data_IF_400626118341
#
_entry.id   IF_400626118341
#
_cell.length_a   1.000
_cell.length_b   1.000
_cell.length_c   1.000
_cell.angle_alpha   90.00
_cell.angle_beta   90.00
_cell.angle_gamma   90.00
#
_symmetry.space_group_name_H-M   'P 1'
#
loop_
_entity.id
_entity.type
_entity.pdbx_description
1 polymer ?
#
# COMPACT_ATOMS: atom_id res chain seq x y z
N UNK A 1 -12.34 -31.62 -8.96
CA UNK A 1 -11.26 -31.74 -9.21
C UNK A 1 -10.36 -31.45 -10.20
N UNK A 2 -10.15 -29.79 -10.03
CA UNK A 2 -9.79 -28.88 -11.09
C UNK A 2 -8.33 -28.66 -10.77
N UNK A 3 -7.06 -28.80 -11.50
CA UNK A 3 -5.69 -29.02 -11.23
C UNK A 3 -5.45 -27.65 -11.61
N UNK A 4 -4.81 -26.61 -10.51
CA UNK A 4 -4.22 -25.55 -10.08
C UNK A 4 -3.25 -26.12 -11.00
N UNK A 5 -2.73 -24.79 -12.04
CA UNK A 5 -1.75 -24.78 -12.84
C UNK A 5 -0.73 -24.85 -11.85
N UNK A 6 0.59 -25.56 -11.43
CA UNK A 6 1.38 -25.47 -10.86
C UNK A 6 2.35 -24.91 -12.18
N UNK A 7 3.31 -23.69 -11.70
CA UNK A 7 4.32 -23.23 -12.18
C UNK A 7 5.73 -24.19 -12.65
N UNK A 8 5.72 -24.56 -14.12
CA UNK A 8 6.97 -25.59 -13.95
C UNK A 8 8.30 -25.24 -13.24
N UNK A 9 8.79 -26.14 -12.43
CA UNK A 9 10.16 -26.06 -11.58
C UNK A 9 10.90 -25.04 -11.92
N UNK A 10 11.48 -25.05 -13.40
CA UNK A 10 12.21 -23.86 -13.94
C UNK A 10 11.56 -22.71 -14.05
N UNK A 11 10.54 -22.25 -13.72
CA UNK A 11 10.37 -21.09 -13.81
C UNK A 11 10.57 -20.53 -12.36
N UNK A 12 10.09 -21.60 -11.31
CA UNK A 12 10.12 -21.12 -9.98
C UNK A 12 11.70 -20.79 -9.52
N UNK A 13 12.56 -21.73 -9.95
CA UNK A 13 13.70 -21.41 -10.27
C UNK A 13 14.72 -20.40 -10.46
N UNK A 14 14.20 -20.11 -11.86
CA UNK A 14 14.44 -18.54 -12.13
C UNK A 14 13.80 -17.46 -11.80
N UNK A 15 12.22 -17.52 -10.92
CA UNK A 15 12.15 -16.49 -9.84
C UNK A 15 12.99 -16.26 -8.88
N UNK A 16 13.33 -17.36 -8.80
CA UNK A 16 14.06 -17.47 -7.18
C UNK A 16 15.95 -17.02 -7.74
N UNK A 17 16.27 -17.19 -8.61
CA UNK A 17 17.53 -16.88 -9.03
C UNK A 17 17.07 -15.24 -9.40
N UNK A 18 15.75 -14.65 -10.45
CA UNK A 18 15.97 -13.49 -10.56
C UNK A 18 16.06 -12.63 -8.80
N UNK A 19 15.31 -13.37 -8.04
CA UNK A 19 15.01 -12.50 -6.84
C UNK A 19 16.31 -12.34 -6.04
N UNK A 20 16.98 -13.15 -6.04
CA UNK A 20 18.23 -13.51 -5.07
C UNK A 20 19.31 -12.77 -5.68
N UNK A 21 18.98 -12.34 -7.30
CA UNK A 21 20.15 -11.76 -7.86
C UNK A 21 19.39 -10.27 -8.01
N UNK A 22 18.30 -9.86 -7.81
CA UNK A 22 17.36 -8.56 -7.53
C UNK A 22 17.51 -8.25 -5.43
N UNK A 23 17.59 -9.08 -4.70
CA UNK A 23 17.97 -8.92 -3.12
C UNK A 23 19.62 -8.72 -2.93
N UNK A 24 20.51 -8.92 -4.11
CA UNK A 24 21.83 -8.91 -4.10
C UNK A 24 22.18 -7.80 -4.42
N UNK A 25 21.56 -7.05 -5.69
CA UNK A 25 22.44 -6.10 -6.48
C UNK A 25 20.92 -4.95 -5.46
N UNK A 26 19.71 -5.45 -4.56
CA UNK A 26 20.05 -4.29 -3.56
C UNK A 26 20.78 -4.04 -2.39
N UNK A 27 21.42 -5.05 -2.02
CA UNK A 27 22.12 -5.27 -0.29
C UNK A 27 23.59 -4.42 -1.45
N UNK A 28 23.77 -4.47 -2.62
CA UNK A 28 24.86 -3.91 -3.37
C UNK A 28 24.37 -2.67 -3.25
N UNK A 29 22.93 -2.17 -3.61
CA UNK A 29 22.32 -0.72 -3.87
C UNK A 29 22.43 -0.19 -2.95
N UNK A 30 22.79 0.11 -1.42
CA UNK A 30 22.89 0.93 -0.68
C UNK A 30 23.10 2.34 -0.40
N UNK A 31 23.95 2.16 -1.90
CA UNK A 31 24.63 3.33 -2.51
C UNK A 31 23.35 4.25 -3.13
N UNK A 32 22.20 3.89 -3.77
CA UNK A 32 21.22 4.19 -4.03
C UNK A 32 19.94 4.40 -3.86
N UNK A 33 19.66 4.30 -2.29
CA UNK A 33 18.59 4.44 -1.30
C UNK A 33 18.51 5.97 -1.21
N UNK A 34 17.87 6.91 -1.19
CA UNK A 34 17.50 8.39 -1.02
C UNK A 34 17.86 8.40 0.15
N UNK A 35 18.39 9.11 0.83
CA UNK A 35 18.95 9.81 2.02
C UNK A 35 17.98 10.45 2.99
N UNK A 36 18.32 10.80 3.98
CA UNK A 36 17.13 11.77 4.63
C UNK A 36 17.23 13.44 3.67
N UNK A 37 17.88 13.61 2.72
CA UNK A 37 18.13 15.30 2.51
C UNK A 37 17.25 14.65 0.88
N UNK A 38 17.10 13.47 0.34
CA UNK A 38 16.83 12.76 -1.13
C UNK A 38 15.05 13.06 -0.49
N UNK A 39 14.77 12.68 0.81
CA UNK A 39 13.57 12.18 0.92
C UNK A 39 12.84 13.73 1.21
N UNK A 40 13.16 14.38 1.99
CA UNK A 40 12.99 15.84 2.52
C UNK A 40 12.83 16.96 1.28
N UNK A 41 13.89 16.76 0.21
CA UNK A 41 13.79 17.53 -0.73
C UNK A 41 12.12 17.05 -1.93
N UNK A 42 11.36 15.68 -1.71
CA UNK A 42 10.05 15.34 -2.76
C UNK A 42 9.42 16.30 -1.67
N UNK A 43 8.40 16.65 -3.01
CA UNK A 43 7.34 17.65 -2.10
C UNK A 43 6.14 16.36 -1.15
N UNK A 44 5.76 17.11 -0.10
CA UNK A 44 4.97 16.55 0.63
C UNK A 44 3.68 16.11 0.23
N UNK A 45 3.13 15.10 0.19
CA UNK A 45 1.62 14.81 -0.54
C UNK A 45 0.86 14.94 0.30
N UNK A 46 0.71 14.03 1.64
CA UNK A 46 0.45 14.07 2.74
C UNK A 46 1.40 14.51 3.99
N UNK A 47 0.80 15.65 4.87
CA UNK A 47 0.63 16.33 5.70
C UNK A 47 0.33 15.84 6.76
N UNK A 48 0.41 15.42 8.15
CA UNK A 48 -0.12 15.09 9.39
C UNK A 48 0.69 15.93 10.57
N UNK A 49 -0.80 16.87 11.25
CA UNK A 49 0.14 17.14 12.20
C UNK A 49 -0.83 17.10 13.46
N UNK A 50 -0.19 16.51 14.59
CA UNK A 50 -0.72 16.52 16.07
C UNK A 50 -1.73 15.64 16.02
N UNK A 51 -1.77 14.46 15.18
CA UNK A 51 -3.17 13.79 15.01
C UNK A 51 -3.66 13.14 15.85
N UNK A 52 -4.47 13.23 16.75
CA UNK A 52 -5.39 11.99 18.01
C UNK A 52 -6.45 11.46 17.35
N UNK A 53 -7.05 10.41 17.71
CA UNK A 53 -8.12 9.43 16.98
C UNK A 53 -8.53 8.64 18.43
N UNK A 54 -9.27 8.85 17.88
CA UNK A 54 -10.47 7.98 19.42
C UNK A 54 -11.34 7.48 18.73
N UNK A 55 -11.58 5.72 19.48
CA UNK A 55 -13.01 4.65 19.29
C UNK A 55 -13.38 4.99 20.41
N UNK A 56 -14.47 5.84 20.55
CA UNK A 56 -15.20 5.81 21.83
C UNK A 56 -14.40 6.15 23.01
N UNK A 57 -14.23 5.80 23.81
CA UNK A 57 -12.71 6.50 25.00
C UNK A 57 -11.76 5.49 25.16
N UNK A 58 -11.58 5.08 24.10
CA UNK A 58 -9.93 4.21 23.28
C UNK A 58 -9.25 5.26 22.47
N UNK A 59 -8.11 5.87 22.98
CA UNK A 59 -7.12 6.63 22.63
C UNK A 59 -6.16 5.88 21.60
N UNK A 60 -6.83 5.46 20.01
CA UNK A 60 -5.81 4.74 19.50
C UNK A 60 -4.97 5.39 18.51
N UNK A 61 -4.88 6.83 18.34
CA UNK A 61 -3.72 7.56 17.95
C UNK A 61 -3.26 8.94 19.24
N UNK A 62 -2.12 9.17 18.89
CA UNK A 62 -1.35 10.09 19.87
C UNK A 62 -0.44 10.90 19.50
N UNK A 63 -1.16 12.24 18.97
CA UNK A 63 -0.18 13.69 19.04
C UNK A 63 0.44 12.98 17.60
N UNK A 64 0.08 12.20 16.31
CA UNK A 64 1.31 12.17 15.36
C UNK A 64 0.98 12.53 14.83
N UNK A 65 2.09 13.29 14.18
CA UNK A 65 2.86 13.71 13.15
C UNK A 65 3.94 13.55 12.09
N UNK A 66 3.29 13.01 11.27
CA UNK A 66 4.10 12.46 10.00
C UNK A 66 3.97 13.64 8.16
N UNK A 67 5.10 13.40 7.56
CA UNK A 67 5.05 13.82 6.29
C UNK A 67 5.11 12.50 5.02
N UNK A 68 4.10 12.52 4.30
CA UNK A 68 4.22 11.51 3.29
C UNK A 68 4.78 12.12 2.15
N UNK A 69 6.11 11.69 1.39
CA UNK A 69 6.70 12.63 0.49
C UNK A 69 5.83 11.94 -1.27
N UNK A 70 5.96 12.62 -2.21
CA UNK A 70 5.68 12.19 -3.14
C UNK A 70 6.42 11.16 -4.59
N UNK A 71 6.27 10.34 -5.04
CA UNK A 71 6.84 8.96 -5.22
C UNK A 71 7.56 8.26 -4.80
N UNK A 72 6.89 8.03 -3.17
CA UNK A 72 8.10 7.54 -2.40
C UNK A 72 7.29 6.30 -1.47
N UNK A 73 7.71 5.48 -1.53
CA UNK A 73 7.05 4.08 -0.61
C UNK A 73 7.59 4.15 0.79
N UNK A 74 6.36 4.66 1.63
CA UNK A 74 6.30 5.11 3.16
C UNK A 74 6.39 3.50 4.16
N UNK A 75 6.39 2.64 4.71
CA UNK A 75 5.82 1.10 5.38
C UNK A 75 6.05 2.04 6.93
N UNK A 76 4.74 1.54 7.19
CA UNK A 76 4.42 1.44 8.62
C UNK A 76 4.51 0.33 9.33
N UNK A 77 5.23 0.03 10.27
CA UNK A 77 5.89 -0.71 10.63
C UNK A 77 5.36 -0.80 12.18
N UNK A 78 5.35 -2.08 13.40
CA UNK A 78 4.95 -2.28 14.72
C UNK A 78 3.81 -3.00 14.81
N UNK A 79 3.57 -3.39 16.10
CA UNK A 79 3.02 -4.69 16.91
C UNK A 79 1.74 -4.62 16.19
N UNK A 80 0.52 -5.72 16.13
CA UNK A 80 -0.63 -5.30 15.95
C UNK A 80 -1.44 -4.41 17.20
N UNK A 81 -2.28 -3.82 16.39
CA UNK A 81 -3.02 -2.95 17.09
C UNK A 81 -2.43 -1.50 17.72
N UNK A 82 -1.57 -1.29 17.00
CA UNK A 82 -0.44 0.08 17.45
C UNK A 82 -0.79 1.22 17.09
N UNK A 83 -2.09 1.29 15.68
CA UNK A 83 -2.73 2.19 15.32
C UNK A 83 -2.51 2.39 13.59
N UNK A 84 -1.39 1.53 13.36
CA UNK A 84 -1.23 1.80 11.92
C UNK A 84 -2.23 1.56 10.91
N UNK A 85 -3.20 0.59 10.28
CA UNK A 85 -4.44 0.74 9.76
C UNK A 85 -5.04 1.99 10.02
N UNK A 86 -5.06 1.92 11.27
CA UNK A 86 -6.29 3.58 11.71
C UNK A 86 -5.79 4.65 11.03
N UNK A 87 -4.33 5.22 11.73
CA UNK A 87 -3.82 5.86 10.59
C UNK A 87 -3.99 6.10 8.88
N UNK A 88 -3.75 4.62 8.24
CA UNK A 88 -3.70 4.44 6.63
C UNK A 88 -5.20 4.59 6.60
N UNK A 89 -6.29 4.31 6.97
CA UNK A 89 -7.68 4.98 6.75
C UNK A 89 -7.76 6.36 7.05
N UNK A 90 -7.77 7.16 7.55
CA UNK A 90 -7.54 8.57 8.33
C UNK A 90 -7.73 9.27 6.81
N UNK A 91 -6.08 8.75 5.38
CA UNK A 91 -5.80 9.76 4.53
C UNK A 91 -6.78 9.23 3.40
N UNK A 92 -7.60 8.56 3.34
CA UNK A 92 -8.87 8.41 2.42
C UNK A 92 -10.35 8.32 3.33
N UNK A 93 -10.31 8.72 4.71
CA UNK A 93 -11.46 9.12 5.44
C UNK A 93 -12.44 7.69 5.63
N UNK A 94 -12.32 6.70 5.89
CA UNK A 94 -12.58 5.56 5.86
C UNK A 94 -12.98 5.60 7.52
N UNK A 95 -12.66 5.72 8.32
CA UNK A 95 -13.07 6.10 9.69
C UNK A 95 -14.43 6.68 9.34
N UNK A 96 -14.81 7.37 8.90
CA UNK A 96 -15.94 8.10 8.91
C UNK A 96 -17.21 7.41 8.80
N UNK A 97 -16.60 6.24 8.52
CA UNK A 97 -17.82 5.21 8.71
C UNK A 97 -18.33 4.20 9.89
N UNK A 98 -17.31 5.17 10.94
CA UNK A 98 -17.45 3.63 12.12
C UNK A 98 -17.63 4.59 13.06
N UNK A 99 -18.83 3.64 13.69
CA UNK A 99 -19.56 4.52 15.39
C UNK A 99 -18.78 5.00 16.42
N UNK A 100 -18.63 6.40 16.87
CA UNK A 100 -18.18 6.57 18.03
C UNK A 100 -16.67 7.45 17.55
N UNK A 101 -16.15 7.01 16.25
CA UNK A 101 -15.23 7.99 16.36
C UNK A 101 -14.72 9.16 16.00
N UNK A 102 -13.75 9.88 16.96
CA UNK A 102 -13.59 11.31 16.73
C UNK A 102 -12.17 11.26 16.44
N UNK A 103 -12.05 12.23 15.35
CA UNK A 103 -10.60 12.55 14.93
C UNK A 103 -9.87 14.27 15.27
N UNK A 104 -8.77 14.60 15.79
CA UNK A 104 -8.91 15.97 16.44
C UNK A 104 -7.20 16.00 15.93
N UNK A 105 -6.90 17.23 15.16
CA UNK A 105 -5.74 17.67 14.57
C UNK A 105 -5.42 17.88 12.88
N UNK A 106 -5.00 17.59 12.17
CA UNK A 106 -5.39 17.73 10.92
C UNK A 106 -4.15 17.14 10.21
N UNK A 107 -5.20 16.80 8.76
CA UNK A 107 -4.26 15.97 7.99
C UNK A 107 -4.58 16.98 6.58
N UNK A 108 -3.74 17.34 5.56
CA UNK A 108 -3.28 17.99 4.54
C UNK A 108 -3.40 17.28 3.53
N UNK A 109 -3.72 16.79 2.16
CA UNK A 109 -3.68 16.70 0.77
C UNK A 109 -3.16 17.64 -0.14
N UNK A 110 -1.59 18.09 0.00
CA UNK A 110 -1.39 18.93 -1.23
C UNK A 110 -1.56 20.36 -0.54
N UNK A 111 -1.79 20.13 0.33
CA UNK A 111 -1.67 21.73 1.52
C UNK A 111 -3.34 22.03 1.78
N UNK A 112 -3.99 20.98 0.98
CA UNK A 112 -5.25 20.70 1.69
C UNK A 112 -6.09 20.51 2.81
N UNK A 113 -6.65 20.60 3.98
CA UNK A 113 -7.17 19.79 4.88
C UNK A 113 -8.20 19.06 4.21
N UNK A 114 -8.24 17.50 4.65
CA UNK A 114 -9.37 16.55 4.11
C UNK A 114 -9.58 16.57 5.10
N UNK A 115 -10.13 17.09 6.68
CA UNK A 115 -10.99 16.60 7.80
C UNK A 115 -11.95 17.19 7.62
N UNK A 116 -12.08 18.43 6.87
CA UNK A 116 -12.72 19.46 6.71
C UNK A 116 -13.78 19.59 5.90
N UNK A 117 -14.29 20.17 4.87
CA UNK A 117 -15.01 20.45 3.67
C UNK A 117 -14.71 19.81 2.33
N UNK A 118 -13.65 19.07 2.48
CA UNK A 118 -13.07 18.21 1.49
C UNK A 118 -13.96 17.00 0.63
N UNK A 119 -14.50 16.98 -0.45
CA UNK A 119 -15.13 16.22 -0.96
C UNK A 119 -14.50 14.83 -1.40
N UNK A 120 -15.34 13.89 -0.35
CA UNK A 120 -15.11 12.85 0.07
C UNK A 120 -14.70 11.99 -1.39
N UNK A 121 -15.86 11.70 -2.42
CA UNK A 121 -15.74 10.90 -3.33
C UNK A 121 -14.47 11.54 -4.03
N UNK A 122 -14.35 12.64 -4.56
CA UNK A 122 -13.09 13.06 -4.78
C UNK A 122 -11.80 12.99 -4.33
N UNK A 123 -11.83 12.66 -2.51
CA UNK A 123 -10.47 12.11 -2.07
C UNK A 123 -9.98 10.72 -2.23
N UNK A 124 -11.49 10.05 -2.73
CA UNK A 124 -11.14 8.63 -2.37
C UNK A 124 -10.97 8.28 -4.03
N UNK A 125 -10.59 9.32 -5.24
CA UNK A 125 -10.57 9.18 -6.36
C UNK A 125 -8.98 9.12 -6.25
N UNK A 126 -8.03 10.53 -5.65
CA UNK A 126 -6.74 10.51 -5.48
C UNK A 126 -6.11 9.87 -4.63
N UNK A 127 -7.29 9.34 -3.22
CA UNK A 127 -6.37 8.15 -2.41
C UNK A 127 -6.84 6.89 -2.38
N UNK A 128 -6.43 5.56 -3.32
CA UNK A 128 -7.18 4.45 -3.26
C UNK A 128 -6.16 3.85 -2.15
N UNK A 129 -7.22 2.25 -1.95
CA UNK A 129 -6.55 1.60 -1.32
C UNK A 129 -6.64 0.33 -1.34
N UNK A 130 -5.98 -0.64 -1.43
CA UNK A 130 -6.00 -2.34 -1.75
C UNK A 130 -5.89 -2.82 -0.35
N UNK A 131 -6.56 -3.64 0.23
CA UNK A 131 -7.42 -3.80 1.71
C UNK A 131 -6.21 -5.42 2.43
N UNK A 132 -6.21 -5.82 2.99
CA UNK A 132 -5.56 -6.95 3.81
C UNK A 132 -6.08 -8.22 3.42
N UNK A 133 -7.32 -7.98 3.06
CA UNK A 133 -8.21 -9.12 2.82
C UNK A 133 -8.75 -8.82 1.28
N UNK A 134 -8.45 -9.53 0.05
CA UNK A 134 -8.89 -9.68 -1.14
C UNK A 134 -10.66 -9.56 -1.16
N UNK A 135 -10.90 -8.32 -1.43
CA UNK A 135 -12.47 -8.03 -1.88
C UNK A 135 -12.74 -7.38 -3.27
N UNK A 136 -12.49 -8.50 -4.34
CA UNK A 136 -13.50 -8.66 -5.50
C UNK A 136 -14.43 -8.56 -5.43
N UNK A 137 -15.62 -7.28 -6.12
CA UNK A 137 -16.87 -7.19 -6.10
C UNK A 137 -16.96 -8.95 -7.07
N UNK A 138 -18.77 -8.87 -6.51
CA UNK A 138 -19.45 -10.49 -7.18
C UNK A 138 -19.56 -9.90 -8.80
N UNK A 139 -18.71 -9.44 -9.68
CA UNK A 139 -18.91 -9.35 -10.69
C UNK A 139 -17.70 -9.99 -11.34
N UNK A 140 -18.06 -9.27 -12.99
CA UNK A 140 -16.70 -9.74 -13.83
C UNK A 140 -15.34 -9.37 -13.41
N UNK A 141 -13.99 -9.75 -13.91
CA UNK A 141 -13.07 -9.11 -13.59
C UNK A 141 -12.77 -7.98 -14.69
N UNK A 142 -13.23 -8.22 -15.95
CA UNK A 142 -13.41 -6.77 -16.48
C UNK A 142 -14.29 -5.94 -15.20
N UNK A 143 -15.07 -5.84 -15.13
CA UNK A 143 -16.20 -4.90 -14.38
C UNK A 143 -16.11 -4.53 -13.78
N UNK A 144 -14.80 -5.52 -12.51
CA UNK A 144 -13.96 -5.03 -11.13
C UNK A 144 -13.40 -4.12 -11.59
N UNK A 145 -12.76 -4.26 -12.69
CA UNK A 145 -11.66 -2.84 -13.02
C UNK A 145 -12.57 -1.74 -13.40
N UNK A 146 -13.35 -1.69 -14.22
CA UNK A 146 -14.10 -0.50 -15.18
C UNK A 146 -15.11 -0.46 -13.99
N UNK A 147 -15.34 -0.48 -12.92
CA UNK A 147 -16.31 0.05 -11.92
C UNK A 147 -15.97 1.16 -11.35
N UNK A 148 -14.70 1.63 -11.11
CA UNK A 148 -14.57 3.45 -10.83
C UNK A 148 -14.62 4.23 -11.75
N UNK A 149 -13.77 3.77 -13.31
CA UNK A 149 -13.85 5.17 -14.17
C UNK A 149 -15.49 4.73 -14.89
N UNK A 150 -16.66 3.86 -14.73
CA UNK A 150 -17.49 3.88 -15.15
C UNK A 150 -18.86 5.01 -13.83
N UNK A 151 -18.09 4.55 -12.90
CA UNK A 151 -18.53 5.59 -11.94
C UNK A 151 -18.56 6.88 -11.81
N UNK A 152 -16.72 7.43 -12.66
CA UNK A 152 -16.77 8.95 -13.13
C UNK A 152 -17.12 9.19 -14.27
N UNK A 153 -18.34 8.48 -14.67
CA UNK A 153 -18.72 8.95 -15.61
C UNK A 153 -18.35 8.70 -17.59
N UNK A 154 -17.28 7.43 -17.09
CA UNK A 154 -16.38 7.10 -18.59
C UNK A 154 -17.63 6.07 -19.18
N UNK A 155 -18.25 6.18 -20.29
CA UNK A 155 -19.03 5.46 -21.13
C UNK A 155 -18.63 5.16 -22.57
N UNK A 156 -17.28 5.69 -22.94
CA UNK A 156 -16.97 4.86 -24.39
C UNK A 156 -15.84 3.45 -23.98
N UNK A 157 -16.94 2.68 -24.40
CA UNK A 157 -16.02 1.26 -24.40
C UNK A 157 -14.79 1.07 -25.12
N UNK A 158 -13.90 2.38 -25.64
CA UNK A 158 -12.66 1.67 -26.46
C UNK A 158 -11.52 2.35 -25.65
N UNK A 159 -12.44 3.21 -25.00
CA UNK A 159 -11.74 3.87 -23.20
C UNK A 159 -11.74 2.76 -21.71
N UNK A 160 -12.75 2.60 -21.67
CA UNK A 160 -12.84 1.58 -20.68
C UNK A 160 -11.99 0.54 -21.02
N UNK A 161 -11.69 -0.44 -22.12
CA UNK A 161 -10.45 -1.14 -22.92
C UNK A 161 -9.53 -0.95 -22.18
N UNK A 162 -9.61 0.34 -22.68
CA UNK A 162 -7.83 0.67 -22.41
C UNK A 162 -7.72 0.86 -21.00
N UNK A 163 -8.10 1.37 -20.78
CA UNK A 163 -7.97 1.41 -19.31
C UNK A 163 -7.85 0.04 -18.02
N UNK A 164 -9.13 -1.08 -18.62
CA UNK A 164 -9.27 -2.24 -17.82
C UNK A 164 -7.67 -2.92 -18.58
N UNK A 165 -7.49 -2.67 -19.51
CA UNK A 165 -5.86 -3.55 -19.83
C UNK A 165 -4.64 -3.02 -19.33
N UNK A 166 -4.58 -1.49 -19.26
CA UNK A 166 -3.38 -0.82 -18.70
C UNK A 166 -3.71 -0.82 -17.19
N UNK A 167 -4.52 -1.05 -16.08
CA UNK A 167 -4.84 -1.43 -15.33
C UNK A 167 -4.00 -2.83 -14.53
N UNK A 168 -4.81 -3.36 -15.57
CA UNK A 168 -4.49 -5.06 -15.38
C UNK A 168 -2.92 -5.27 -15.82
N UNK A 169 -2.45 -4.70 -16.37
CA UNK A 169 -0.95 -4.73 -16.76
C UNK A 169 -0.34 -4.08 -15.87
N UNK A 170 -0.34 -3.05 -15.53
CA UNK A 170 0.26 -2.40 -14.36
C UNK A 170 -0.15 -3.04 -12.65
N UNK A 171 -1.15 -4.23 -12.75
CA UNK A 171 -1.46 -5.15 -11.41
C UNK A 171 -0.63 -6.10 -11.64
N UNK A 172 0.45 -6.73 -13.08
CA UNK A 172 0.54 -7.75 -13.61
C UNK A 172 -0.05 -9.23 -13.12
N UNK A 173 -1.41 -8.72 -13.78
CA UNK A 173 -2.69 -9.61 -14.06
C UNK A 173 -2.89 -9.81 -15.33
N UNK A 174 -2.80 -9.04 -16.22
CA UNK A 174 -3.22 -9.38 -17.67
C UNK A 174 -2.95 -10.26 -18.10
N UNK A 175 -1.83 -11.26 -18.41
CA UNK A 175 -1.45 -12.19 -19.04
C UNK A 175 -2.49 -13.65 -18.41
N UNK A 176 -2.41 -13.42 -17.38
CA UNK A 176 -3.23 -14.51 -16.83
C UNK A 176 -4.85 -14.18 -16.92
N UNK A 177 -5.11 -13.00 -17.39
CA UNK A 177 -7.10 -12.97 -17.07
C UNK A 177 -7.12 -12.44 -18.59
N UNK A 178 -6.28 -12.00 -19.78
CA UNK A 178 -6.98 -11.43 -20.73
C UNK A 178 -8.07 -12.46 -21.48
N UNK A 179 -7.64 -13.78 -21.62
CA UNK A 179 -9.06 -14.71 -22.24
C UNK A 179 -9.92 -15.06 -21.45
N UNK A 180 -9.80 -14.31 -20.20
CA UNK A 180 -11.26 -14.80 -19.26
C UNK A 180 -11.58 -14.00 -18.43
N UNK A 181 -11.69 -12.18 -19.03
CA UNK A 181 -12.08 -11.04 -18.53
C UNK A 181 -13.88 -10.88 -18.15
N UNK A 182 -14.50 -12.07 -18.94
CA UNK A 182 -15.86 -11.95 -18.55
C UNK A 182 -16.53 -12.75 -17.00
N UNK A 183 -14.96 -13.73 -16.86
CA UNK A 183 -15.24 -14.54 -15.84
C UNK A 183 -15.10 -13.56 -14.44
N UNK A 184 -15.58 -14.12 -13.29
CA UNK A 184 -16.06 -13.68 -11.87
C UNK A 184 -14.61 -13.70 -11.42
N UNK A 185 -14.59 -12.26 -10.92
CA UNK A 185 -13.29 -12.36 -10.15
C UNK A 185 -13.32 -12.70 -8.95
N UNK A 186 -14.27 -13.31 -8.29
CA UNK A 186 -14.52 -14.32 -7.38
C UNK A 186 -13.74 -15.60 -7.41
N UNK A 187 -13.55 -15.94 -9.33
CA UNK A 187 -12.92 -17.46 -9.26
C UNK A 187 -11.37 -17.34 -9.19
N UNK A 188 -10.87 -16.72 -8.97
CA UNK A 188 -9.49 -15.88 -8.84
C UNK A 188 -8.63 -16.82 -7.81
N UNK A 189 -7.30 -16.89 -8.09
CA UNK A 189 -6.63 -17.18 -6.43
C UNK A 189 -6.75 -16.32 -5.83
N UNK A 190 -6.21 -16.25 -4.14
CA UNK A 190 -6.02 -15.49 -3.62
C UNK A 190 -4.99 -14.18 -4.26
N UNK A 191 -3.65 -14.54 -4.47
CA UNK A 191 -2.99 -13.44 -5.33
C UNK A 191 -3.47 -12.49 -6.21
N UNK A 192 -4.35 -13.38 -6.85
CA UNK A 192 -5.15 -12.78 -8.51
C UNK A 192 -6.19 -12.36 -7.96
N UNK A 193 -6.41 -12.33 -6.48
CA UNK A 193 -7.81 -11.76 -6.21
C UNK A 193 -7.30 -9.98 -5.64
N UNK A 194 -5.71 -10.47 -5.00
CA UNK A 194 -5.28 -9.18 -4.60
C UNK A 194 -5.03 -8.20 -5.54
N UNK A 195 -4.31 -8.54 -6.68
CA UNK A 195 -3.65 -8.11 -7.95
C UNK A 195 -4.54 -7.06 -8.67
N UNK A 196 -6.47 -7.95 -8.37
CA UNK A 196 -7.28 -7.36 -9.25
C UNK A 196 -7.89 -6.21 -8.21
N UNK A 197 -7.92 -6.11 -7.27
CA UNK A 197 -8.35 -5.24 -6.03
C UNK A 197 -7.59 -4.16 -6.22
N UNK A 198 -5.99 -4.42 -6.58
CA UNK A 198 -4.39 -3.37 -7.27
C UNK A 198 -5.26 -2.91 -8.52
N UNK A 199 -5.46 -3.49 -9.46
CA UNK A 199 -5.80 -2.91 -10.24
C UNK A 199 -6.99 -2.00 -10.51
N UNK A 200 -8.27 -2.50 -9.59
CA UNK A 200 -9.21 -1.61 -9.64
C UNK A 200 -9.29 -0.33 -8.48
N UNK A 201 -8.54 -0.30 -7.88
CA UNK A 201 -7.94 0.97 -7.76
C UNK A 201 -6.70 1.87 -8.36
N UNK A 202 -6.08 1.04 -9.32
CA UNK A 202 -5.30 1.81 -10.41
C UNK A 202 -6.19 2.08 -11.32
N UNK A 203 -7.07 2.06 -11.74
CA UNK A 203 -7.91 1.93 -12.77
C UNK A 203 -9.08 3.75 -12.61
N UNK A 204 -8.75 4.26 -11.90
CA UNK A 204 -9.41 5.67 -11.13
C UNK A 204 -7.84 6.44 -11.60
N UNK A 205 -6.65 6.25 -11.71
CA UNK A 205 -5.34 6.62 -11.51
C UNK A 205 -5.19 7.34 -10.21
N UNK A 206 -4.75 6.89 -9.04
CA UNK A 206 -5.03 7.91 -8.04
C UNK A 206 -3.61 8.08 -7.81
N UNK A 207 -3.11 9.45 -7.08
CA UNK A 207 -2.35 10.31 -6.55
C UNK A 207 -1.21 9.74 -5.80
N UNK A 208 -2.10 8.72 -4.87
CA UNK A 208 -1.80 7.94 -3.73
C UNK A 208 -2.36 6.25 -3.98
N UNK A 209 -1.45 5.53 -3.55
CA UNK A 209 -2.22 4.36 -3.23
C UNK A 209 -1.83 3.56 -1.80
N UNK A 210 -2.45 3.31 -1.08
CA UNK A 210 -2.96 2.69 0.62
C UNK A 210 -2.76 1.07 0.62
N UNK A 211 -1.55 0.87 1.39
CA UNK A 211 -1.99 -1.05 1.10
C UNK A 211 -1.79 -0.89 2.46
N UNK A 212 -3.18 -1.90 3.12
CA UNK A 212 -3.61 -2.49 4.49
C UNK A 212 -2.91 -4.14 4.08
N UNK A 213 -1.53 -4.09 4.94
CA UNK A 213 -0.78 -5.84 4.95
C UNK A 213 -1.32 -6.46 3.30
N UNK A 214 -1.10 -6.13 2.37
CA UNK A 214 -1.69 -6.74 1.10
C UNK A 214 -1.14 -7.77 0.92
N UNK A 215 -0.14 -8.76 1.41
CA UNK A 215 0.69 -9.46 0.88
C UNK A 215 0.42 -10.62 2.53
N UNK A 216 -0.30 -10.56 3.94
CA UNK A 216 -0.38 -10.90 4.49
C UNK A 216 -1.23 -12.63 4.58
N UNK A 217 -1.86 -12.40 3.33
CA UNK A 217 -2.47 -13.88 2.74
C UNK A 217 -2.58 -14.78 1.96
N UNK A 218 -0.78 -13.93 1.01
CA UNK A 218 -0.45 -14.80 0.09
C UNK A 218 0.33 -16.12 0.19
N UNK A 219 0.86 -16.27 -0.79
CA UNK A 219 2.00 -17.45 -1.03
C UNK A 219 3.28 -16.68 -1.05
N UNK A 220 3.90 -17.48 -0.74
CA UNK A 220 5.80 -16.46 -1.63
C UNK A 220 5.46 -15.86 -2.58
N UNK A 221 5.63 -16.79 -3.85
CA UNK A 221 5.51 -15.78 -4.93
C UNK A 221 4.42 -14.70 -4.98
N UNK A 222 2.73 -15.03 -4.82
CA UNK A 222 2.34 -13.84 -4.73
C UNK A 222 2.77 -12.71 -4.42
N UNK A 223 3.31 -12.93 -3.10
CA UNK A 223 4.27 -11.92 -2.19
C UNK A 223 5.34 -10.41 -2.74
N UNK A 224 6.07 -11.87 -3.81
CA UNK A 224 7.01 -10.74 -4.33
C UNK A 224 6.47 -9.99 -5.72
N UNK A 225 5.89 -10.95 -6.27
CA UNK A 225 5.03 -10.23 -7.54
C UNK A 225 4.22 -8.81 -7.06
N UNK A 226 3.69 -8.77 -5.45
CA UNK A 226 2.78 -7.54 -5.27
C UNK A 226 3.97 -6.74 -4.88
N UNK A 227 5.47 -7.09 -3.86
CA UNK A 227 6.36 -6.05 -3.50
C UNK A 227 7.09 -5.50 -4.80
N UNK A 228 7.07 -6.73 -6.08
CA UNK A 228 7.98 -6.14 -7.49
C UNK A 228 7.04 -5.05 -7.87
N UNK A 229 5.24 -4.92 -7.85
CA UNK A 229 4.83 -4.23 -8.49
C UNK A 229 4.65 -2.86 -7.56
N UNK A 230 4.89 -3.00 -6.21
CA UNK A 230 5.01 -1.49 -5.26
C UNK A 230 6.00 -1.12 -5.87
N UNK A 231 7.20 -1.35 -6.04
CA UNK A 231 8.58 -0.94 -6.59
C UNK A 231 8.31 0.08 -7.83
N UNK A 232 7.26 -0.77 -9.23
CA UNK A 232 6.92 -0.06 -10.09
C UNK A 232 6.06 1.16 -9.95
N UNK A 233 4.65 0.83 -9.60
CA UNK A 233 4.11 1.86 -8.94
C UNK A 233 4.67 3.24 -8.68
N UNK A 234 6.00 3.22 -7.80
CA UNK A 234 6.11 4.61 -7.12
C UNK A 234 6.33 5.48 -8.01
N UNK A 235 7.06 5.02 -9.08
CA UNK A 235 7.01 5.47 -10.32
C UNK A 235 6.31 6.86 -10.79
N UNK A 236 4.50 5.94 -10.72
CA UNK A 236 3.57 7.25 -10.96
C UNK A 236 2.74 7.22 -9.80
N UNK A 237 3.08 6.78 -8.75
CA UNK A 237 1.66 7.36 -7.18
C UNK A 237 2.83 7.21 -6.29
N UNK A 238 2.10 7.66 -4.92
CA UNK A 238 2.80 7.48 -3.76
C UNK A 238 2.41 6.24 -3.10
N UNK A 239 2.98 5.84 -2.52
CA UNK A 239 2.58 4.61 -1.63
C UNK A 239 2.78 4.72 -0.40
N UNK A 240 1.90 3.93 0.38
CA UNK A 240 1.66 4.04 1.52
C UNK A 240 1.60 2.72 2.09
N UNK A 241 2.22 2.02 2.75
CA UNK A 241 2.31 0.30 3.04
C UNK A 241 2.28 0.09 4.28
N UNK A 242 1.25 -0.71 5.15
CA UNK A 242 1.17 -1.16 6.30
C UNK A 242 1.91 -2.65 6.15
N UNK A 243 2.93 -3.21 7.04
CA UNK A 243 3.63 -4.39 7.22
C UNK A 243 3.81 -4.65 8.40
N UNK A 244 3.07 -5.70 8.78
CA UNK A 244 4.17 -6.53 10.19
C UNK A 244 5.29 -7.29 9.84
N UNK A 245 6.18 -7.30 8.14
CA UNK A 245 7.05 -7.90 7.67
C UNK A 245 7.96 -6.93 7.59
N UNK A 246 9.19 -6.76 8.73
CA UNK A 246 10.21 -6.01 8.62
C UNK A 246 11.24 -6.08 7.44
N UNK A 247 11.55 -8.00 6.97
CA UNK A 247 12.17 -8.13 5.74
C UNK A 247 11.13 -7.12 4.65
N UNK A 248 10.51 -7.11 4.25
CA UNK A 248 9.54 -6.23 3.57
C UNK A 248 9.52 -5.52 3.57
N UNK A 249 9.37 -4.63 4.82
CA UNK A 249 9.63 -3.16 4.65
C UNK A 249 10.93 -2.60 4.12
N UNK A 250 11.95 -3.60 4.63
CA UNK A 250 13.22 -3.02 4.24
C UNK A 250 13.80 -3.45 2.94
N UNK A 251 12.66 -4.16 2.11
CA UNK A 251 13.45 -4.76 0.80
C UNK A 251 12.36 -3.13 -0.46
N UNK A 252 11.03 -3.13 0.33
CA UNK A 252 10.42 -2.04 -0.75
C UNK A 252 10.46 -0.58 -0.69
N UNK A 253 10.97 -0.38 0.56
CA UNK A 253 10.25 1.07 1.52
C UNK A 253 11.30 2.09 1.19
N UNK A 254 11.37 3.48 0.82
CA UNK A 254 12.08 4.53 0.58
C UNK A 254 12.38 5.04 2.37
N UNK A 255 10.97 5.04 2.85
CA UNK A 255 10.73 5.59 4.44
C UNK A 255 10.40 4.36 5.27
N UNK A 256 10.73 4.09 6.79
CA UNK A 256 9.95 3.16 7.84
C UNK A 256 9.50 4.19 8.71
N UNK A 257 8.36 4.23 9.15
CA UNK A 257 7.92 5.08 10.53
C UNK A 257 6.95 3.57 10.99
N UNK A 258 8.11 3.93 12.37
CA UNK A 258 7.77 2.80 13.17
C UNK A 258 6.90 3.14 14.65
N UNK A 259 5.56 2.30 14.71
CA UNK A 259 4.22 2.50 15.54
C UNK A 259 4.25 2.02 16.78
N UNK A 260 4.59 2.43 18.20
CA UNK A 260 4.05 1.75 18.82
C UNK A 260 2.96 2.48 20.01
N UNK A 261 1.75 1.76 20.56
CA UNK A 261 0.65 1.86 21.52
C UNK A 261 0.14 3.45 21.31
N UNK A 262 0.25 3.44 19.34
CA UNK A 262 -0.70 4.70 19.52
C UNK A 262 0.43 5.60 18.68
N UNK A 263 1.47 5.47 19.28
CA UNK A 263 2.52 6.41 19.29
C UNK A 263 3.23 6.37 17.71
N UNK A 264 3.66 7.38 16.99
CA UNK A 264 4.66 7.17 16.12
C UNK A 264 6.26 7.60 16.81
N UNK A 265 6.52 6.31 16.89
CA UNK A 265 8.10 6.51 17.73
C UNK A 265 9.06 6.67 16.48
N UNK A 266 9.26 6.50 15.47
CA UNK A 266 10.49 6.72 14.51
C UNK A 266 10.24 6.84 13.54
N UNK A 267 10.59 8.15 12.25
CA UNK A 267 10.26 7.86 10.73
C UNK A 267 11.80 7.95 10.16
N UNK A 268 12.18 7.71 9.52
CA UNK A 268 13.25 7.54 8.99
C UNK A 268 13.51 7.11 7.31
N UNK A 269 14.63 7.32 7.13
CA UNK A 269 15.06 6.66 5.74
C UNK A 269 15.06 5.05 6.48
N UNK A 270 14.71 4.32 5.14
CA UNK A 270 14.97 2.58 5.15
C UNK A 270 15.86 2.45 5.89
N UNK A 271 17.37 2.41 5.05
CA UNK A 271 18.34 2.32 5.58
C UNK A 271 18.48 2.77 7.06
N UNK A 272 18.82 3.50 7.68
CA UNK A 272 19.00 4.64 8.64
C UNK A 272 18.08 3.72 9.88
N UNK A 273 16.64 3.40 9.60
CA UNK A 273 16.10 3.14 10.35
C UNK A 273 16.52 1.47 10.63
N UNK A 274 16.74 0.70 9.80
CA UNK A 274 17.58 -0.52 10.39
C UNK A 274 18.80 -0.79 10.65
N UNK A 275 19.68 0.05 10.21
CA UNK A 275 20.63 -0.24 10.82
C UNK A 275 21.09 0.78 12.03
N UNK A 276 20.69 2.13 12.54
CA UNK A 276 21.01 2.89 13.50
C UNK A 276 19.76 4.05 13.58
N UNK A 277 18.94 2.96 14.00
CA UNK A 277 17.54 3.56 14.83
C UNK A 277 18.46 4.61 15.61
N UNK A 278 17.37 5.50 15.96
CA UNK A 278 17.66 6.72 17.13
C UNK A 278 17.09 6.55 18.04
N UNK A 279 15.82 5.85 18.14
CA UNK A 279 15.00 5.47 19.29
C UNK A 279 15.22 4.26 19.83
N UNK A 280 15.39 4.22 21.24
CA UNK A 280 15.86 2.27 21.99
C UNK A 280 14.68 1.59 21.55
N UNK A 281 13.29 1.87 21.76
CA UNK A 281 12.22 1.35 21.41
C UNK A 281 11.92 0.64 19.84
N UNK A 282 12.86 1.47 18.88
CA UNK A 282 12.85 0.73 17.44
C UNK A 282 13.81 -0.43 17.60
N UNK A 283 14.98 -0.08 17.99
CA UNK A 283 15.83 -1.26 18.67
C UNK A 283 15.85 -2.16 18.82
N UNK A 284 14.92 -2.31 20.05
CA UNK A 284 14.08 -3.21 20.52
C UNK A 284 13.36 -3.49 19.52
N UNK A 285 12.27 -3.40 19.10
CA UNK A 285 12.04 -3.92 18.36
C UNK A 285 11.82 -4.58 17.23
N UNK A 286 13.08 -4.47 16.56
CA UNK A 286 13.98 -4.57 14.94
C UNK A 286 14.88 -6.23 15.80
N UNK A 287 15.33 -6.14 16.85
CA UNK A 287 16.04 -7.21 17.47
C UNK A 287 14.98 -8.24 18.13
N UNK A 288 13.63 -7.99 18.01
CA UNK A 288 12.92 -8.94 18.98
C UNK A 288 13.03 -9.26 20.31
N UNK A 289 13.35 -7.60 20.93
CA UNK A 289 13.54 -7.54 22.34
C UNK A 289 12.13 -7.01 22.87
N UNK A 290 10.83 -7.16 22.01
CA UNK A 290 9.97 -6.63 22.50
C UNK A 290 9.18 -7.48 23.61
N UNK A 291 8.63 -7.64 24.37
CA UNK A 291 8.39 -8.83 25.82
C UNK A 291 8.10 -7.46 26.75
#
# INVERSE_FOLDING_TARGET
MTAAAAMEPTELDELMEAQAQAAHEREVGDATRPTAEDLAASPTRIDVEGLDLFYGDHHALKDVSIKIRDKQITSFIGPSGCGKSTLLRCFNRMNDGIKDCRIEGKIALDGQDILGAYDICRLRQRVGMAFQRPNPFPMSIYDNVAYGPRGMGVRDRAVLDELVEDSLRRAALWDEVKDKLKESGLGLSGGQQQRLCIARALAVQPDILLMDEPTSALDPVSTLVVEQLACELKETCTLVVVTHNMQQAARISDSVAFFLLGELVEHAPTAQLFKNPTDPRTADYLTGRFG
#
